data_IF_867428877715
#
_entry.id   IF_867428877715
#
_cell.length_a   1.000
_cell.length_b   1.000
_cell.length_c   1.000
_cell.angle_alpha   90.00
_cell.angle_beta   90.00
_cell.angle_gamma   90.00
#
_symmetry.space_group_name_H-M   'P 1'
#
loop_
_entity.id
_entity.type
_entity.pdbx_description
1 polymer ?
#
# COMPACT_ATOMS: atom_id res chain seq x y z
N UNK A 1 11.10 34.46 -21.61
CA UNK A 1 9.93 34.05 -20.26
C UNK A 1 8.59 33.32 -20.28
N UNK A 2 8.00 33.30 -21.31
CA UNK A 2 6.48 33.03 -20.54
C UNK A 2 6.41 31.46 -20.76
N UNK A 3 8.00 30.46 -21.08
CA UNK A 3 7.83 28.93 -20.67
C UNK A 3 8.23 29.26 -19.30
N UNK A 4 9.00 29.98 -18.19
CA UNK A 4 8.94 29.77 -16.73
C UNK A 4 7.61 30.05 -16.20
N UNK A 5 6.92 31.09 -16.75
CA UNK A 5 5.38 30.99 -15.44
C UNK A 5 4.81 29.89 -16.05
N UNK A 6 4.87 28.99 -16.67
CA UNK A 6 4.03 27.84 -17.16
C UNK A 6 4.77 26.85 -16.55
N UNK A 7 5.75 26.69 -16.37
CA UNK A 7 6.44 25.64 -15.20
C UNK A 7 6.33 25.43 -14.14
N UNK A 8 6.18 26.81 -13.37
CA UNK A 8 5.93 27.18 -11.99
C UNK A 8 4.67 27.18 -11.66
N UNK A 9 3.19 27.36 -12.44
CA UNK A 9 1.73 26.74 -12.49
C UNK A 9 1.75 25.65 -12.42
N UNK A 10 2.44 24.71 -13.11
CA UNK A 10 1.93 23.31 -13.48
C UNK A 10 2.58 22.15 -12.00
N UNK A 11 3.92 23.09 -11.57
CA UNK A 11 3.98 22.51 -10.46
C UNK A 11 3.41 22.77 -9.16
N UNK A 12 2.60 24.45 -9.24
CA UNK A 12 1.60 24.94 -7.70
C UNK A 12 0.60 23.69 -8.22
N UNK A 13 -0.03 23.18 -9.53
CA UNK A 13 -1.38 22.43 -9.29
C UNK A 13 -0.93 21.02 -8.73
N UNK A 14 -0.08 20.84 -9.12
CA UNK A 14 0.63 18.98 -8.32
C UNK A 14 0.49 19.47 -7.09
N UNK A 15 0.84 19.69 -6.34
CA UNK A 15 1.31 20.43 -5.32
C UNK A 15 -0.44 20.39 -4.53
N UNK A 16 -1.35 21.61 -4.86
CA UNK A 16 -2.18 21.24 -4.75
C UNK A 16 -3.33 20.65 -4.78
N UNK A 17 -2.94 19.51 -6.01
CA UNK A 17 -3.67 18.26 -6.36
C UNK A 17 -3.57 16.89 -5.32
N UNK A 18 -2.63 17.80 -3.84
CA UNK A 18 -1.97 16.06 -3.00
C UNK A 18 -3.29 16.56 -1.81
N UNK A 19 -3.83 15.26 -1.50
CA UNK A 19 -4.91 15.53 -0.17
C UNK A 19 -3.69 15.66 1.05
N UNK A 20 -3.61 17.48 1.12
CA UNK A 20 -3.42 17.58 2.51
C UNK A 20 -4.69 17.66 3.73
N UNK A 21 -4.22 16.81 4.58
CA UNK A 21 -5.48 16.77 5.64
C UNK A 21 -6.53 16.17 5.71
N UNK A 22 -6.97 16.06 4.23
CA UNK A 22 -8.09 15.51 4.14
C UNK A 22 -8.28 13.84 3.80
N UNK A 23 -8.83 13.36 4.93
CA UNK A 23 -9.30 12.39 5.46
C UNK A 23 -10.60 11.57 4.96
N UNK A 24 -10.46 10.28 4.58
CA UNK A 24 -11.76 9.62 4.77
C UNK A 24 -12.51 9.56 5.62
N UNK A 25 -13.78 8.70 5.67
CA UNK A 25 -14.37 8.46 6.79
C UNK A 25 -13.69 6.71 7.46
N UNK A 26 -13.29 6.82 8.09
CA UNK A 26 -13.22 5.41 8.66
C UNK A 26 -14.11 5.01 9.15
N UNK A 27 -14.12 3.89 9.38
CA UNK A 27 -15.05 3.22 10.20
C UNK A 27 -14.92 1.61 10.12
N UNK A 28 -14.62 1.39 11.40
CA UNK A 28 -13.53 -0.16 11.50
C UNK A 28 -15.04 -0.68 12.42
N UNK A 29 -15.57 -1.69 12.17
CA UNK A 29 -16.77 -2.55 12.23
C UNK A 29 -16.33 -3.53 12.05
N UNK A 30 -16.08 -4.75 13.32
CA UNK A 30 -15.38 -6.04 13.06
C UNK A 30 -16.85 -7.29 12.46
N UNK A 31 -17.85 -6.91 12.76
CA UNK A 31 -18.55 -7.65 12.14
C UNK A 31 -19.67 -7.36 10.58
N UNK A 32 -19.18 -5.73 10.50
CA UNK A 32 -19.77 -5.31 9.03
C UNK A 32 -17.63 -6.25 7.91
N UNK A 33 -16.85 -6.20 8.77
CA UNK A 33 -15.65 -6.22 8.54
C UNK A 33 -15.44 -7.99 7.63
N UNK A 34 -16.21 -8.88 9.09
CA UNK A 34 -15.92 -10.46 8.29
C UNK A 34 -17.07 -10.60 7.68
N UNK A 35 -17.79 -9.51 7.59
CA UNK A 35 -19.12 -10.45 6.50
C UNK A 35 -18.66 -10.06 5.24
N UNK A 36 -17.74 -8.76 4.89
CA UNK A 36 -17.33 -8.62 3.53
C UNK A 36 -16.40 -9.41 3.25
N UNK A 37 -15.57 -9.80 3.97
CA UNK A 37 -14.55 -10.75 3.77
C UNK A 37 -15.04 -12.24 3.83
N UNK A 38 -15.86 -12.57 4.16
CA UNK A 38 -16.82 -13.90 3.68
C UNK A 38 -17.60 -13.79 2.84
N UNK A 39 -18.29 -12.66 1.88
CA UNK A 39 -18.90 -11.98 0.84
C UNK A 39 -17.79 -11.97 -0.15
N UNK A 40 -16.80 -12.07 -0.18
CA UNK A 40 -15.92 -11.98 -1.04
C UNK A 40 -14.73 -12.59 -1.83
N UNK A 41 -14.25 -13.54 -0.11
CA UNK A 41 -13.37 -14.79 -0.24
C UNK A 41 -14.30 -16.01 0.36
N UNK A 42 -14.32 -16.94 -0.74
CA UNK A 42 -14.28 -18.50 -0.31
C UNK A 42 -13.45 -18.85 0.46
N UNK A 43 -13.52 -19.17 1.90
CA UNK A 43 -12.27 -20.36 2.31
C UNK A 43 -11.28 -19.08 3.24
N UNK A 44 -10.60 -19.58 2.73
CA UNK A 44 -9.22 -18.79 4.05
C UNK A 44 -9.86 -18.07 5.27
N UNK A 45 -9.94 -19.49 6.18
CA UNK A 45 -10.26 -19.19 7.24
C UNK A 45 -9.53 -18.30 8.08
N UNK A 46 -8.04 -18.88 8.43
CA UNK A 46 -6.97 -18.49 8.88
C UNK A 46 -6.85 -17.16 9.03
N UNK A 47 -6.79 -16.96 7.35
CA UNK A 47 -6.45 -15.33 6.75
C UNK A 47 -7.35 -14.69 7.44
N UNK A 48 -8.84 -14.78 7.21
CA UNK A 48 -10.05 -13.85 7.38
C UNK A 48 -9.92 -13.68 9.07
N UNK A 49 -9.53 -14.71 10.23
CA UNK A 49 -8.97 -14.43 11.23
C UNK A 49 -7.86 -13.36 11.58
N UNK A 50 -6.69 -13.55 10.83
CA UNK A 50 -5.88 -12.72 11.06
C UNK A 50 -6.04 -11.24 10.58
N UNK A 51 -6.90 -11.05 9.36
CA UNK A 51 -7.33 -9.73 9.36
C UNK A 51 -8.25 -9.37 10.20
N UNK A 52 -9.13 -9.74 10.96
CA UNK A 52 -9.82 -9.18 11.75
C UNK A 52 -9.51 -8.81 13.31
N UNK A 53 -8.36 -9.82 13.39
CA UNK A 53 -7.69 -9.62 14.56
C UNK A 53 -6.77 -8.35 14.72
N UNK A 54 -6.03 -7.88 13.53
CA UNK A 54 -5.41 -6.97 12.84
C UNK A 54 -6.06 -5.57 13.02
N UNK A 55 -7.16 -5.61 12.48
CA UNK A 55 -8.37 -4.79 12.22
C UNK A 55 -9.05 -4.61 13.81
N UNK A 56 -9.10 -5.45 14.96
CA UNK A 56 -9.29 -5.21 15.87
C UNK A 56 -8.27 -4.39 16.79
N UNK A 57 -7.16 -4.70 16.73
CA UNK A 57 -6.06 -4.45 17.47
C UNK A 57 -5.92 -2.46 17.02
N UNK A 58 -6.22 -2.33 15.84
CA UNK A 58 -6.00 -1.05 15.15
C UNK A 58 -7.00 -0.53 15.78
N UNK A 59 -8.88 -0.81 15.65
CA UNK A 59 -9.47 -0.13 16.41
C UNK A 59 -8.98 0.39 17.89
N UNK A 60 -8.81 -0.40 18.72
CA UNK A 60 -8.12 -0.20 19.68
C UNK A 60 -7.34 0.50 20.42
N UNK A 61 -5.96 0.77 19.20
CA UNK A 61 -4.67 1.34 19.32
C UNK A 61 -4.66 2.40 18.38
N UNK A 62 -4.86 3.99 18.09
CA UNK A 62 -4.62 4.65 17.26
C UNK A 62 -2.98 4.85 16.60
N UNK A 63 -2.50 4.42 17.85
CA UNK A 63 -1.01 4.44 17.79
C UNK A 63 -0.43 3.05 17.85
N UNK A 64 -1.25 1.76 17.61
CA UNK A 64 -0.57 0.27 17.02
C UNK A 64 -0.20 0.79 15.63
N UNK A 65 0.80 1.60 15.46
CA UNK A 65 0.96 1.69 14.04
C UNK A 65 2.55 0.81 14.06
N UNK A 66 2.99 0.02 13.37
CA UNK A 66 4.04 -0.44 13.29
C UNK A 66 4.13 -1.82 12.76
N UNK A 67 3.02 -2.87 12.93
CA UNK A 67 3.30 -3.79 12.03
C UNK A 67 2.04 -3.44 10.75
N UNK A 68 2.60 -3.99 9.70
CA UNK A 68 2.19 -4.22 8.24
C UNK A 68 1.35 -5.24 7.94
N UNK A 69 0.78 -5.61 7.14
CA UNK A 69 0.64 -7.12 6.62
C UNK A 69 0.75 -7.54 5.43
N UNK A 70 1.42 -8.64 5.43
CA UNK A 70 1.98 -8.88 4.55
C UNK A 70 1.30 -10.30 3.84
N UNK A 71 0.50 -11.16 2.97
CA UNK A 71 0.10 -11.71 2.26
C UNK A 71 0.93 -12.07 0.64
N UNK A 72 1.97 -13.60 1.74
CA UNK A 72 2.74 -14.51 0.99
C UNK A 72 1.81 -15.80 0.42
N UNK A 73 2.17 -16.21 -1.10
CA UNK A 73 1.61 -17.56 -1.29
C UNK A 73 1.98 -17.20 -2.98
N UNK A 74 1.34 -18.25 -3.86
CA UNK A 74 1.66 -18.69 -5.35
C UNK A 74 0.31 -17.45 -5.75
N UNK A 75 1.21 -17.19 -7.08
CA UNK A 75 0.38 -16.08 -8.03
C UNK A 75 -1.57 -16.85 -7.78
N UNK A 76 -1.91 -15.75 -8.20
CA UNK A 76 -3.71 -16.12 -8.64
C UNK A 76 -4.72 -16.46 -6.84
N UNK A 77 -3.52 -16.62 -6.00
CA UNK A 77 -4.38 -16.92 -4.68
C UNK A 77 -5.62 -15.67 -4.18
N UNK A 78 -5.61 -14.28 -4.85
CA UNK A 78 -6.48 -13.75 -4.41
C UNK A 78 -5.67 -12.73 -3.58
N UNK A 79 -4.55 -12.66 -3.62
CA UNK A 79 -4.11 -11.79 -2.72
C UNK A 79 -4.63 -9.84 -2.36
N UNK A 80 -4.42 -9.74 -3.76
CA UNK A 80 -4.65 -7.92 -3.93
C UNK A 80 -6.44 -7.94 -3.83
N UNK A 81 -6.69 -9.10 -4.33
CA UNK A 81 -8.44 -8.76 -3.53
C UNK A 81 -8.73 -8.47 -2.10
N UNK A 82 -7.48 -9.64 -1.11
CA UNK A 82 -7.90 -9.00 0.57
C UNK A 82 -7.66 -7.91 0.75
N UNK A 83 -6.57 -7.16 -0.39
CA UNK A 83 -6.19 -5.52 0.26
C UNK A 83 -7.52 -4.76 -0.01
N UNK A 84 -8.26 -4.87 -1.03
CA UNK A 84 -9.99 -4.33 -1.60
C UNK A 84 -10.58 -4.17 -0.62
N UNK A 85 -10.84 -5.76 -0.03
CA UNK A 85 -11.72 -6.25 0.87
C UNK A 85 -11.27 -5.33 2.61
N UNK A 86 -10.52 -5.26 2.49
CA UNK A 86 -9.88 -4.69 3.40
C UNK A 86 -9.86 -2.93 3.63
N UNK A 87 -10.05 -2.37 2.19
CA UNK A 87 -9.77 -1.45 2.04
C UNK A 87 -11.41 -1.19 2.23
N UNK A 88 -12.59 -1.61 1.53
CA UNK A 88 -14.38 -2.08 1.46
C UNK A 88 -14.42 -1.79 3.10
N UNK A 89 -14.17 -2.31 3.85
CA UNK A 89 -14.14 -3.29 5.09
C UNK A 89 -13.92 -1.79 6.11
N UNK A 90 -12.98 -1.21 5.72
CA UNK A 90 -11.91 0.17 6.34
C UNK A 90 -13.14 1.49 5.99
N UNK A 91 -13.79 1.32 5.03
CA UNK A 91 -13.74 2.76 4.24
C UNK A 91 -13.19 3.42 3.44
N UNK A 92 -11.81 2.80 3.92
CA UNK A 92 -10.27 3.78 3.28
C UNK A 92 -10.73 3.42 1.89
N UNK A 93 -10.16 4.50 1.08
CA UNK A 93 -9.61 4.93 -0.38
C UNK A 93 -8.31 3.75 -0.43
N UNK A 94 -8.61 2.98 -1.83
CA UNK A 94 -7.14 2.19 -2.09
C UNK A 94 -6.37 2.61 -3.18
N UNK A 95 -5.21 2.39 -3.52
CA UNK A 95 -4.39 2.49 -4.48
C UNK A 95 -3.43 0.86 -4.52
N UNK A 96 -2.95 0.96 -5.73
CA UNK A 96 -1.87 -0.39 -5.87
C UNK A 96 -0.46 0.50 -5.77
N UNK A 97 0.67 -0.13 -5.43
CA UNK A 97 1.67 0.25 -6.40
C UNK A 97 2.79 -1.22 -6.34
N UNK A 98 2.87 -1.70 -7.68
CA UNK A 98 3.90 -3.04 -7.85
C UNK A 98 5.20 -2.20 -7.83
N UNK A 99 5.98 -3.04 -6.76
CA UNK A 99 6.90 -3.17 -6.69
C UNK A 99 8.35 -3.68 -7.47
N UNK A 100 7.54 -4.76 -8.44
CA UNK A 100 8.06 -5.84 -9.42
C UNK A 100 8.79 -4.84 -10.49
N UNK A 101 10.06 -4.85 -10.07
CA UNK A 101 10.83 -3.76 -11.54
C UNK A 101 10.75 -2.80 -11.22
N UNK A 102 10.88 -2.16 -9.85
CA UNK A 102 11.23 -0.93 -9.07
C UNK A 102 13.02 -1.22 -9.13
N UNK A 103 13.92 -0.09 -10.11
CA UNK A 103 15.69 -0.22 -9.75
C UNK A 103 16.12 0.82 -9.24
N UNK A 104 15.53 1.94 -9.63
CA UNK A 104 15.86 3.19 -9.52
C UNK A 104 15.43 3.65 -8.10
N UNK A 105 15.59 4.17 -6.86
CA UNK A 105 15.25 4.62 -5.46
C UNK A 105 14.46 5.90 -6.28
N UNK A 106 14.44 6.63 -6.77
CA UNK A 106 13.57 7.82 -7.30
C UNK A 106 12.43 7.59 -7.89
N UNK A 107 12.07 6.24 -7.98
CA UNK A 107 10.68 5.42 -8.48
C UNK A 107 9.65 6.03 -7.26
N UNK A 108 10.80 5.58 -5.95
CA UNK A 108 10.07 5.68 -5.06
C UNK A 108 10.07 7.01 -4.29
N UNK A 109 10.83 7.97 -4.29
CA UNK A 109 11.11 9.22 -3.91
C UNK A 109 10.71 10.57 -4.88
N UNK A 110 10.51 9.85 -5.71
CA UNK A 110 10.76 11.11 -7.41
C UNK A 110 11.74 11.31 -7.56
N UNK A 111 11.76 12.22 -8.70
CA UNK A 111 13.33 12.62 -9.86
C UNK A 111 12.99 13.99 -9.54
N UNK A 112 14.66 14.64 -9.13
CA UNK A 112 14.59 16.03 -8.95
C UNK A 112 14.36 16.34 -10.02
N UNK A 113 13.24 18.18 -9.80
CA UNK A 113 12.96 18.56 -10.88
C UNK A 113 14.08 19.39 -11.86
N UNK A 114 15.25 19.25 -11.82
CA UNK A 114 16.47 19.61 -12.57
C UNK A 114 16.39 18.69 -13.68
N UNK A 115 16.01 17.62 -13.57
CA UNK A 115 15.44 16.68 -14.76
C UNK A 115 14.78 16.67 -15.63
N UNK A 116 14.92 16.34 -16.94
CA UNK A 116 13.88 16.55 -18.13
C UNK A 116 13.01 15.43 -17.68
N UNK A 117 11.49 15.03 -17.83
CA UNK A 117 10.97 14.80 -17.45
C UNK A 117 10.43 13.70 -15.92
N UNK A 118 11.12 15.22 -14.83
CA UNK A 118 11.01 14.36 -13.63
C UNK A 118 9.64 14.37 -13.47
N UNK A 119 9.39 13.62 -12.04
CA UNK A 119 7.86 13.61 -11.92
C UNK A 119 7.96 12.92 -10.48
N UNK A 120 6.62 13.25 -9.64
CA UNK A 120 6.30 12.51 -7.90
C UNK A 120 6.52 11.49 -7.86
N UNK A 121 7.52 10.99 -6.87
CA UNK A 121 7.39 9.52 -6.78
C UNK A 121 5.78 8.61 -6.50
N UNK A 122 6.23 7.49 -6.43
CA UNK A 122 4.91 6.43 -6.71
C UNK A 122 4.24 6.70 -5.61
N UNK A 123 4.61 7.17 -4.44
CA UNK A 123 4.00 7.38 -3.21
C UNK A 123 2.88 8.24 -3.11
N UNK A 124 3.76 9.76 -3.66
CA UNK A 124 2.80 10.59 -3.83
C UNK A 124 2.03 10.63 -4.88
N UNK A 125 2.09 10.12 -6.25
CA UNK A 125 0.81 9.63 -6.94
C UNK A 125 0.35 8.67 -6.69
N UNK A 126 0.07 8.00 -5.96
CA UNK A 126 -0.83 7.02 -5.05
C UNK A 126 -1.63 8.39 -4.80
N UNK A 127 -1.37 9.16 -3.42
CA UNK A 127 -1.77 9.72 -2.69
C UNK A 127 -2.96 10.94 -3.48
N UNK A 128 -2.06 11.25 -4.48
CA UNK A 128 -2.66 12.14 -5.70
C UNK A 128 -4.35 11.64 -6.41
N UNK A 129 -3.73 10.11 -6.34
CA UNK A 129 -5.04 9.16 -6.80
C UNK A 129 -6.13 8.93 -5.92
N UNK A 130 -6.08 8.48 -4.54
CA UNK A 130 -6.65 8.38 -3.96
C UNK A 130 -7.48 9.76 -3.71
N UNK A 131 -7.06 10.41 -3.48
CA UNK A 131 -7.54 12.05 -3.23
C UNK A 131 -7.47 12.25 -1.34
N UNK A 132 -6.86 10.90 -0.58
CA UNK A 132 -7.41 11.23 0.73
C UNK A 132 -5.81 10.71 1.38
N UNK A 133 -5.60 11.59 3.06
CA UNK A 133 -4.76 11.46 3.14
C UNK A 133 -4.31 10.13 4.10
N UNK A 134 -5.04 9.19 4.33
CA UNK A 134 -5.88 7.78 4.70
C UNK A 134 -5.65 6.63 3.97
N UNK A 135 -5.23 6.39 2.75
CA UNK A 135 -5.82 5.64 2.07
C UNK A 135 -5.47 3.92 2.73
N UNK A 136 -5.82 2.76 2.37
CA UNK A 136 -4.99 1.97 1.75
C UNK A 136 -3.89 1.94 0.45
N UNK A 137 -2.69 1.39 1.11
CA UNK A 137 -1.85 1.66 0.00
C UNK A 137 -1.54 -0.29 -0.25
N UNK A 138 -1.55 -0.89 -1.29
CA UNK A 138 -0.98 -2.02 -1.48
C UNK A 138 0.24 -1.78 -2.02
N UNK A 139 0.91 -2.35 -1.36
CA UNK A 139 3.09 -2.91 -2.30
C UNK A 139 2.79 -4.21 -2.52
N UNK A 140 2.78 -4.11 -4.19
CA UNK A 140 2.27 -5.51 -4.52
C UNK A 140 3.98 -6.13 -5.24
N UNK A 141 3.94 -7.27 -5.12
CA UNK A 141 5.33 -7.72 -5.26
C UNK A 141 6.70 -7.08 -4.51
N UNK A 142 6.34 -7.15 -3.28
CA UNK A 142 7.71 -7.09 -1.88
C UNK A 142 8.70 -7.98 -1.92
N UNK A 143 8.53 -9.06 -2.61
CA UNK A 143 9.97 -10.25 -2.84
C UNK A 143 10.88 -9.68 -3.97
N UNK A 144 10.15 -8.95 -5.04
CA UNK A 144 10.97 -8.74 -6.07
C UNK A 144 11.69 -7.60 -5.81
N UNK A 145 12.05 -6.69 -5.02
CA UNK A 145 12.46 -5.71 -4.71
C UNK A 145 13.73 -6.26 -4.19
N UNK A 146 14.87 -5.77 -5.40
CA UNK A 146 16.58 -5.99 -5.27
C UNK A 146 17.22 -4.74 -4.99
N UNK A 147 18.48 -5.05 -4.54
CA UNK A 147 19.34 -3.83 -4.28
C UNK A 147 19.73 -3.76 -5.86
N UNK A 148 19.87 -2.88 -6.81
CA UNK A 148 20.18 -2.29 -7.71
C UNK A 148 21.75 -1.21 -7.72
N UNK A 149 22.36 -1.08 -8.80
CA UNK A 149 23.31 -0.30 -8.81
C UNK A 149 22.93 1.10 -9.06
N UNK A 150 21.74 1.43 -8.77
CA UNK A 150 21.43 2.83 -8.98
C UNK A 150 20.94 3.49 -7.66
N UNK A 151 21.07 2.77 -6.91
CA UNK A 151 19.92 3.00 -5.21
C UNK A 151 20.00 1.80 -4.60
N UNK A 152 19.05 2.28 -3.33
CA UNK A 152 18.48 1.09 -2.53
C UNK A 152 17.33 1.50 -2.39
N UNK A 153 16.44 0.98 -3.37
CA UNK A 153 14.71 0.71 -3.21
C UNK A 153 14.42 0.21 -2.06
N UNK A 154 15.21 -0.38 -1.13
CA UNK A 154 14.70 -1.16 -0.18
C UNK A 154 15.11 0.01 1.00
N UNK A 155 15.89 0.61 1.21
CA UNK A 155 16.62 1.89 2.16
C UNK A 155 15.28 2.93 2.35
N UNK A 156 14.53 3.24 0.38
CA UNK A 156 13.57 4.16 0.52
C UNK A 156 12.31 3.56 0.95
N UNK A 157 12.08 2.41 0.66
CA UNK A 157 10.82 1.78 1.82
C UNK A 157 10.62 1.60 2.83
N UNK A 158 12.19 0.87 3.42
CA UNK A 158 11.75 1.02 5.15
C UNK A 158 11.62 2.42 5.63
N UNK A 159 11.68 3.54 5.31
CA UNK A 159 11.46 4.94 5.60
C UNK A 159 10.09 5.29 5.36
N UNK A 160 9.55 4.69 4.26
CA UNK A 160 7.83 5.12 3.82
C UNK A 160 7.13 4.37 5.15
N UNK A 161 8.05 2.86 5.40
CA UNK A 161 7.59 1.63 6.27
C UNK A 161 8.02 1.89 7.50
N UNK A 162 8.88 2.94 7.94
CA UNK A 162 9.04 3.25 9.16
C UNK A 162 7.90 4.05 9.90
N UNK A 163 7.00 3.66 10.65
CA UNK A 163 5.98 4.82 11.48
C UNK A 163 7.04 6.43 12.50
N UNK A 164 8.00 5.50 12.58
CA UNK A 164 9.10 6.94 12.72
C UNK A 164 9.58 8.21 11.98
N UNK A 165 9.61 7.61 10.63
CA UNK A 165 10.03 8.60 9.47
C UNK A 165 9.28 8.50 8.58
N UNK A 166 8.03 8.32 8.80
CA UNK A 166 7.22 8.41 7.21
C UNK A 166 6.22 9.58 7.84
N UNK A 167 6.14 10.13 8.94
CA UNK A 167 5.61 11.58 8.88
C UNK A 167 5.82 12.68 8.40
N UNK A 168 7.28 12.60 7.91
CA UNK A 168 8.21 13.54 7.31
C UNK A 168 8.96 13.09 6.17
N UNK A 169 8.33 11.97 5.10
CA UNK A 169 7.92 11.64 3.86
C UNK A 169 8.91 12.65 3.32
N UNK A 170 10.19 12.53 2.32
CA UNK A 170 10.55 13.74 1.66
C UNK A 170 10.60 12.69 0.07
N UNK A 171 9.40 13.57 -0.40
CA UNK A 171 9.52 13.15 -2.33
C UNK A 171 10.70 14.06 -3.19
N UNK A 172 11.68 14.03 -3.86
CA UNK A 172 12.51 14.95 -4.25
C UNK A 172 12.50 15.83 -5.38
N UNK A 173 10.86 15.48 -5.32
CA UNK A 173 10.21 16.44 -6.56
C UNK A 173 9.46 17.39 -5.89
N UNK A 174 9.03 17.06 -4.73
CA UNK A 174 7.83 18.23 -4.34
C UNK A 174 8.67 18.91 -3.46
N UNK A 175 10.12 18.69 -2.75
CA UNK A 175 10.92 19.22 -1.65
C UNK A 175 10.11 19.86 -0.76
N UNK A 176 8.94 19.24 -0.46
CA UNK A 176 8.29 19.16 0.67
C UNK A 176 7.63 17.83 1.56
N UNK A 177 7.82 17.79 2.78
CA UNK A 177 7.44 16.44 3.56
C UNK A 177 6.13 16.92 3.28
N UNK A 178 6.15 15.33 3.51
CA UNK A 178 4.08 14.35 3.20
C UNK A 178 4.16 13.39 4.63
N UNK A 179 2.95 13.78 5.27
CA UNK A 179 2.83 12.79 6.60
C UNK A 179 2.20 11.46 5.77
N UNK A 180 2.47 10.44 5.81
CA UNK A 180 2.18 9.03 5.14
C UNK A 180 1.77 8.06 7.07
N UNK A 181 1.74 8.96 7.83
CA UNK A 181 1.63 8.20 9.35
C UNK A 181 0.08 7.52 9.56
N UNK A 182 -0.71 8.55 8.53
CA UNK A 182 -2.10 7.90 8.61
C UNK A 182 -2.52 6.67 7.64
N UNK A 183 -1.24 6.38 6.66
CA UNK A 183 -1.39 5.18 5.60
C UNK A 183 -1.58 4.42 5.74
N UNK A 184 -2.80 3.14 5.42
CA UNK A 184 -2.73 1.83 5.66
C UNK A 184 -1.83 1.62 4.48
N UNK A 185 -0.36 0.75 4.98
CA UNK A 185 0.44 -0.05 4.28
C UNK A 185 -0.04 -2.21 3.64
N UNK A 186 -0.23 -2.28 2.95
CA UNK A 186 -0.36 -3.61 2.97
C UNK A 186 0.25 -4.44 1.97
N UNK A 187 1.35 -5.56 2.17
CA UNK A 187 2.46 -5.98 1.55
C UNK A 187 1.85 -6.99 0.21
N UNK A 188 2.46 -7.43 -0.90
CA UNK A 188 2.03 -8.88 -1.25
C UNK A 188 3.24 -9.62 -1.71
N UNK A 189 3.69 -10.47 -1.40
CA UNK A 189 4.31 -11.46 -2.06
C UNK A 189 4.58 -12.57 -2.39
N UNK A 190 5.03 -13.16 -3.69
CA UNK A 190 4.99 -14.65 -3.85
C UNK A 190 5.96 -15.63 -3.20
N UNK A 191 7.16 -15.30 -2.65
CA UNK A 191 7.94 -16.00 -1.63
C UNK A 191 8.58 -15.07 -0.44
N UNK A 192 8.91 -15.79 0.24
CA UNK A 192 9.68 -15.04 1.39
C UNK A 192 11.00 -14.43 1.41
N UNK A 193 11.46 -14.47 -0.26
CA UNK A 193 12.56 -13.75 -0.15
C UNK A 193 11.97 -12.64 -0.42
N UNK A 194 11.87 -11.66 0.91
CA UNK A 194 12.28 -9.91 1.12
C UNK A 194 13.12 -10.02 1.75
N UNK A 195 13.67 -9.01 1.60
CA UNK A 195 15.08 -8.24 2.33
C UNK A 195 14.67 -8.52 4.13
N UNK A 196 15.56 -8.81 4.85
CA UNK A 196 15.60 -8.77 6.67
C UNK A 196 14.91 -7.65 7.38
N UNK A 197 15.47 -6.46 6.78
CA UNK A 197 14.86 -5.16 7.51
C UNK A 197 13.59 -4.56 7.28
N UNK A 198 12.76 -5.15 6.14
CA UNK A 198 11.82 -5.14 5.75
C UNK A 198 11.12 -5.88 6.49
N UNK A 199 11.38 -7.52 6.39
CA UNK A 199 10.57 -8.70 7.18
C UNK A 199 10.23 -8.34 8.70
N UNK A 200 11.45 -8.01 9.50
CA UNK A 200 11.13 -7.58 10.37
C UNK A 200 9.75 -6.61 11.09
N UNK A 201 9.34 -5.87 9.79
CA UNK A 201 8.06 -5.13 9.75
C UNK A 201 6.85 -5.85 9.83
N UNK A 202 7.03 -6.62 9.19
CA UNK A 202 5.94 -7.27 8.15
C UNK A 202 5.28 -7.87 9.26
N UNK A 203 3.83 -8.83 9.26
CA UNK A 203 3.20 -9.62 9.69
C UNK A 203 3.42 -10.30 8.45
N UNK A 204 3.65 -11.35 8.56
CA UNK A 204 3.62 -12.33 7.70
C UNK A 204 2.06 -13.46 7.64
N UNK A 205 1.30 -13.15 6.70
CA UNK A 205 0.19 -14.08 6.62
C UNK A 205 0.46 -15.05 5.23
N UNK A 206 0.26 -16.30 5.71
CA UNK A 206 0.47 -16.92 4.46
C UNK A 206 -0.66 -17.60 3.65
N UNK A 207 -0.83 -17.36 2.70
CA UNK A 207 -1.98 -17.98 1.69
C UNK A 207 -1.96 -18.59 0.74
N UNK A 208 -2.37 -19.95 1.35
CA UNK A 208 -2.34 -21.06 0.27
C UNK A 208 -2.83 -21.09 -1.13
N UNK A 209 -2.21 -21.68 -1.72
CA UNK A 209 -3.04 -22.19 -2.83
C UNK A 209 -4.54 -23.49 -2.65
N UNK A 210 -5.61 -22.69 -3.88
CA UNK A 210 -6.48 -23.58 -3.70
C UNK A 210 -6.24 -24.69 -4.07
N UNK A 211 -6.56 -25.73 -3.23
CA UNK A 211 -7.17 -27.29 -3.80
C UNK A 211 -7.59 -27.31 -5.05
N UNK A 212 -7.81 -28.30 -5.82
CA UNK A 212 -8.68 -29.18 -6.95
C UNK A 212 -9.73 -28.41 -6.82
N UNK A 213 -10.28 -29.14 -5.44
CA UNK A 213 -11.49 -29.16 -5.01
C UNK A 213 -12.30 -28.21 -4.56
N UNK A 214 -11.45 -26.55 -4.19
CA UNK A 214 -12.03 -25.67 -3.79
C UNK A 214 -12.43 -24.47 -5.36
N UNK A 215 -11.25 -24.54 -6.87
CA UNK A 215 -11.44 -25.05 -7.65
C UNK A 215 -13.24 -25.28 -8.58
N UNK A 216 -13.60 -26.26 -8.14
CA UNK A 216 -14.66 -26.61 -8.70
C UNK A 216 -15.79 -26.36 -7.69
N UNK A 217 -15.90 -25.50 -6.45
CA UNK A 217 -17.01 -25.01 -6.21
C UNK A 217 -17.25 -23.94 -6.44
N UNK A 218 -18.91 -23.42 -6.71
CA UNK A 218 -19.19 -22.10 -7.26
C UNK A 218 -18.54 -21.15 -6.15
N UNK A 219 -18.55 -20.18 -6.77
CA UNK A 219 -17.88 -18.91 -6.36
C UNK A 219 -19.06 -18.62 -6.08
N UNK A 220 -19.25 -17.59 -4.70
CA UNK A 220 -20.21 -16.55 -4.10
C UNK A 220 -20.28 -15.51 -4.92
N UNK A 221 -20.29 -15.00 -6.49
CA UNK A 221 -20.73 -14.67 -7.00
C UNK A 221 -21.62 -15.36 -8.12
N UNK A 222 -21.24 -16.44 -8.57
CA UNK A 222 -22.12 -17.05 -9.38
C UNK A 222 -23.55 -18.04 -8.63
N UNK A 223 -23.65 -17.64 -7.71
CA UNK A 223 -25.31 -17.91 -6.72
C UNK A 223 -26.02 -16.78 -7.22
N UNK A 224 -25.71 -15.59 -7.68
CA UNK A 224 -26.33 -14.37 -8.24
C UNK A 224 -26.71 -14.54 -9.35
#
# INVERSE_FOLDING_TARGET
PVLSRGLGDVYKRQILDIPWEKFSKEVIDIKGSEKILNDDHYGLEKVKERILEFLAVKKRSKKASGTILCFVGPPGVGKTSLGKSIARATGREFAKISLGGIRDEAEIRGHRRTYIGSMPGRFIQAMKKTKTSNPIILLDEIDKVGSDWRGDPSSALLEVLDPEQNNQFNDHYLEVDYDLSNVMFICTGNTYNIPGPLLDRLEVIEVSGYTCLLYTSPSPRDNT
#
